data_IF_031385607293
#
_entry.id   IF_031385607293
#
_cell.length_a   1.000
_cell.length_b   1.000
_cell.length_c   1.000
_cell.angle_alpha   90.00
_cell.angle_beta   90.00
_cell.angle_gamma   90.00
#
_symmetry.space_group_name_H-M   'P 1'
#
loop_
_entity.id
_entity.type
_entity.pdbx_description
1 polymer ?
#
# COMPACT_ATOMS: atom_id res chain seq x y z
N UNK A 1 -2.80 5.10 -18.88
CA UNK A 1 -2.30 6.31 -17.94
C UNK A 1 -1.12 5.56 -17.71
N UNK A 2 0.26 6.24 -17.85
CA UNK A 2 1.49 6.24 -17.71
C UNK A 2 1.46 4.81 -16.06
N UNK A 3 2.05 3.92 -15.78
CA UNK A 3 2.49 3.10 -14.86
C UNK A 3 3.65 3.35 -14.00
N UNK A 4 4.30 4.26 -14.30
CA UNK A 4 5.30 4.90 -13.23
C UNK A 4 5.17 6.48 -13.98
N UNK A 5 5.52 7.34 -12.95
CA UNK A 5 5.89 8.46 -12.79
C UNK A 5 7.07 8.96 -12.53
N UNK A 6 7.68 9.79 -12.87
CA UNK A 6 9.28 10.52 -12.58
C UNK A 6 9.21 10.53 -11.27
N UNK A 7 9.66 10.48 -10.20
CA UNK A 7 10.16 11.17 -9.13
C UNK A 7 11.32 11.93 -8.99
N UNK A 8 11.46 12.26 -7.95
CA UNK A 8 13.41 12.27 -7.27
C UNK A 8 14.13 11.37 -6.60
N UNK A 9 14.92 11.15 -6.76
CA UNK A 9 16.08 10.04 -6.76
C UNK A 9 16.33 10.19 -5.55
N UNK A 10 16.61 11.36 -4.45
CA UNK A 10 16.72 11.67 -3.10
C UNK A 10 15.28 11.65 -2.09
N UNK A 11 15.17 11.62 -1.29
CA UNK A 11 14.46 11.37 0.04
C UNK A 11 14.25 12.60 0.89
N UNK A 12 13.44 13.45 1.50
CA UNK A 12 13.74 14.38 2.51
C UNK A 12 13.11 13.79 3.77
N UNK A 13 12.83 12.69 3.58
CA UNK A 13 12.51 11.92 4.94
C UNK A 13 13.43 10.41 5.11
N UNK A 14 14.10 10.27 5.88
CA UNK A 14 14.54 9.19 6.88
C UNK A 14 14.20 7.97 6.51
N UNK A 15 14.93 6.75 6.36
CA UNK A 15 13.90 5.23 6.86
C UNK A 15 13.33 5.49 7.83
N UNK A 16 13.43 6.10 9.00
CA UNK A 16 12.52 5.90 10.38
C UNK A 16 12.04 6.50 10.67
N UNK A 17 11.94 7.86 9.79
CA UNK A 17 10.63 8.97 9.51
C UNK A 17 9.43 8.16 8.89
N UNK A 18 9.83 7.66 7.71
CA UNK A 18 9.40 6.92 7.13
C UNK A 18 7.98 5.43 7.75
N UNK A 19 9.12 4.83 8.09
CA UNK A 19 8.57 3.61 9.01
C UNK A 19 7.63 4.00 10.08
N UNK A 20 7.83 5.11 10.92
CA UNK A 20 7.30 5.24 12.10
C UNK A 20 5.94 6.18 11.96
N UNK A 21 5.97 7.04 10.51
CA UNK A 21 4.55 7.70 9.85
C UNK A 21 3.98 6.29 9.22
N UNK A 22 4.48 5.17 8.47
CA UNK A 22 3.62 4.16 8.19
C UNK A 22 2.76 3.50 9.41
N UNK A 23 3.41 3.42 10.59
CA UNK A 23 2.91 2.53 11.73
C UNK A 23 1.89 3.70 12.69
N UNK A 24 2.23 4.49 12.71
CA UNK A 24 1.40 5.90 13.54
C UNK A 24 0.02 5.52 12.62
N UNK A 25 0.24 6.21 10.98
CA UNK A 25 -0.97 6.14 10.46
C UNK A 25 -1.77 5.10 10.71
N UNK A 26 -1.41 4.02 10.46
CA UNK A 26 -2.48 2.84 10.79
C UNK A 26 -2.41 2.43 12.26
N UNK A 27 -2.23 2.24 12.92
CA UNK A 27 -2.35 1.50 14.25
C UNK A 27 -1.94 2.54 15.56
N UNK A 28 -1.30 3.65 15.00
CA UNK A 28 -1.42 5.01 15.92
C UNK A 28 -2.60 5.71 16.24
N UNK A 29 -2.47 5.87 17.75
CA UNK A 29 -3.38 7.00 18.23
C UNK A 29 -2.58 8.38 18.68
N UNK A 30 -2.97 9.25 18.07
CA UNK A 30 -2.29 10.92 17.88
C UNK A 30 -3.37 11.63 18.51
N UNK A 31 -4.68 11.41 18.99
CA UNK A 31 -5.86 12.52 18.98
C UNK A 31 -5.17 13.72 20.62
N UNK A 32 -5.63 14.51 20.76
CA UNK A 32 -5.75 15.39 21.29
C UNK A 32 -5.83 15.03 22.97
N UNK A 33 -5.16 15.23 24.27
CA UNK A 33 -5.51 14.61 25.14
C UNK A 33 -4.90 13.50 25.65
N UNK A 34 -4.23 12.50 24.65
CA UNK A 34 -4.18 11.46 24.86
C UNK A 34 -2.23 11.43 24.77
N UNK A 35 -1.94 10.09 25.29
CA UNK A 35 -0.65 9.96 24.74
C UNK A 35 -0.43 9.21 23.55
N UNK A 36 0.68 9.57 23.08
CA UNK A 36 0.75 8.77 21.76
C UNK A 36 1.04 7.47 21.88
N UNK A 37 0.63 6.52 21.20
CA UNK A 37 0.82 5.52 21.22
C UNK A 37 0.60 4.69 19.82
N UNK A 38 1.22 3.72 20.30
CA UNK A 38 0.85 2.46 18.59
C UNK A 38 0.42 1.43 19.43
N UNK A 39 -0.52 0.67 18.97
CA UNK A 39 -0.96 -0.96 19.48
C UNK A 39 -0.51 -1.90 18.43
N UNK A 40 -0.13 -3.16 18.51
CA UNK A 40 0.01 -4.20 17.72
C UNK A 40 0.37 -5.56 18.77
N UNK A 41 -0.04 -6.62 18.19
CA UNK A 41 -0.19 -7.84 18.52
C UNK A 41 1.48 -8.68 18.63
N UNK A 42 1.73 -7.62 17.49
CA UNK A 42 3.18 -8.99 17.03
C UNK A 42 4.31 -8.08 17.97
N UNK A 43 5.45 -8.53 18.59
CA UNK A 43 6.64 -7.96 19.58
C UNK A 43 7.52 -7.14 18.66
N UNK A 44 7.73 -7.92 17.43
CA UNK A 44 8.75 -7.37 16.73
C UNK A 44 8.46 -6.29 15.99
N UNK A 45 6.88 -5.89 16.20
CA UNK A 45 6.16 -4.60 15.14
C UNK A 45 6.53 -3.51 16.50
N UNK A 46 6.19 -3.91 17.53
CA UNK A 46 6.19 -3.08 19.10
C UNK A 46 7.48 -2.20 18.86
N UNK A 47 8.61 -3.75 19.06
CA UNK A 47 10.28 -3.48 18.80
C UNK A 47 10.78 -2.32 18.09
N UNK A 48 10.00 -2.28 16.56
CA UNK A 48 10.74 -1.71 15.76
C UNK A 48 9.96 -0.03 15.70
N UNK A 49 8.83 0.36 16.42
CA UNK A 49 8.29 1.64 16.31
C UNK A 49 9.03 1.86 17.62
N UNK A 50 9.26 1.09 18.60
CA UNK A 50 10.40 1.49 19.78
C UNK A 50 11.45 2.05 18.93
N UNK A 51 12.21 1.37 18.68
CA UNK A 51 13.78 1.78 18.11
C UNK A 51 13.32 3.14 16.90
N UNK A 52 12.57 3.06 16.34
CA UNK A 52 12.82 4.29 15.14
C UNK A 52 12.24 5.53 15.76
N UNK A 53 11.03 5.58 16.78
CA UNK A 53 11.16 6.72 17.52
C UNK A 53 12.49 7.08 18.44
N UNK A 54 13.06 6.12 18.57
CA UNK A 54 13.92 6.64 19.87
C UNK A 54 15.47 7.05 18.64
N UNK A 55 15.59 6.49 17.74
CA UNK A 55 16.73 7.10 16.66
C UNK A 55 16.12 8.23 16.23
N UNK A 56 14.92 8.37 15.43
CA UNK A 56 14.54 9.59 15.39
C UNK A 56 13.92 10.61 16.00
N UNK A 57 14.11 10.40 17.29
CA UNK A 57 13.43 11.74 18.32
C UNK A 57 14.42 11.78 19.46
N UNK A 58 15.98 10.93 19.36
CA UNK A 58 16.95 11.08 20.18
C UNK A 58 17.03 11.81 21.61
N UNK A 59 16.51 10.97 22.35
CA UNK A 59 16.02 12.05 23.90
C UNK A 59 14.69 12.71 24.20
N UNK A 60 14.38 13.31 22.86
CA UNK A 60 13.24 13.86 23.18
C UNK A 60 11.81 12.76 23.38
N UNK A 61 12.09 11.80 22.82
CA UNK A 61 11.04 10.68 23.13
C UNK A 61 11.61 9.44 24.11
N UNK A 62 10.78 9.29 25.21
CA UNK A 62 11.09 7.99 26.05
C UNK A 62 9.85 6.63 25.93
N UNK A 63 10.46 5.60 24.78
CA UNK A 63 9.32 5.23 24.15
C UNK A 63 9.43 3.78 25.22
N UNK A 64 8.09 3.30 25.76
CA UNK A 64 7.86 2.35 26.51
C UNK A 64 7.15 1.17 25.96
N UNK A 65 7.19 -0.24 26.10
CA UNK A 65 6.58 -1.36 25.61
C UNK A 65 5.40 -1.34 27.08
N UNK A 66 4.78 -1.88 26.42
CA UNK A 66 3.67 -2.55 27.84
C UNK A 66 3.51 -3.44 27.08
N UNK A 67 3.30 -4.89 28.10
CA UNK A 67 2.34 -5.68 27.47
C UNK A 67 1.26 -5.78 27.89
N UNK A 68 -0.07 -5.78 27.43
CA UNK A 68 -1.48 -6.48 27.49
C UNK A 68 -1.43 -7.23 27.68
N UNK A 69 -3.11 -8.20 27.56
CA UNK A 69 -3.43 -8.98 27.63
C UNK A 69 -3.09 -10.15 26.21
N UNK A 70 -3.37 -9.83 25.38
CA UNK A 70 -3.10 -10.09 24.22
C UNK A 70 -2.37 -9.35 23.12
N UNK A 71 -1.80 -7.96 23.23
CA UNK A 71 -1.61 -7.50 22.59
C UNK A 71 -0.04 -6.41 23.08
N UNK A 72 0.39 -5.81 22.57
CA UNK A 72 1.48 -4.43 22.82
C UNK A 72 0.98 -3.53 22.73
N UNK A 73 1.10 -2.44 24.14
CA UNK A 73 1.18 -0.78 23.78
C UNK A 73 2.27 -0.35 23.82
N UNK A 74 2.55 0.40 22.49
CA UNK A 74 4.04 1.37 22.48
C UNK A 74 3.48 2.93 23.19
N UNK A 75 4.24 3.52 24.03
CA UNK A 75 3.82 4.75 24.57
C UNK A 75 5.28 5.04 24.26
N UNK A 76 4.98 6.24 23.09
CA UNK A 76 5.54 7.55 22.54
C UNK A 76 5.79 8.93 23.84
N UNK A 77 5.93 8.52 24.90
CA UNK A 77 5.53 9.82 25.60
C UNK A 77 6.87 10.91 25.73
N UNK A 78 7.24 11.93 25.59
CA UNK A 78 7.73 13.21 25.56
C UNK A 78 8.79 12.76 27.01
N UNK A 79 10.31 12.88 26.62
CA UNK A 79 11.13 12.90 28.23
C UNK A 79 11.04 13.79 29.10
N UNK A 80 11.17 15.27 28.61
CA UNK A 80 10.57 15.98 29.25
C UNK A 80 9.32 16.38 29.77
N UNK A 81 8.77 17.07 31.01
CA UNK A 81 7.54 17.35 31.58
C UNK A 81 6.12 18.26 30.01
N UNK A 82 5.42 17.93 29.94
CA UNK A 82 4.72 18.82 28.55
C UNK A 82 4.23 19.90 29.61
N UNK A 83 4.18 21.05 28.20
CA UNK A 83 3.95 22.40 28.93
C UNK A 83 3.22 22.92 27.21
N UNK A 84 1.97 24.38 27.80
CA UNK A 84 1.60 24.93 26.79
C UNK A 84 2.27 25.44 25.59
N UNK A 85 4.01 25.67 25.70
CA UNK A 85 4.93 25.87 25.00
C UNK A 85 5.97 24.59 24.94
N UNK A 86 5.36 23.24 25.18
CA UNK A 86 6.57 22.26 25.34
C UNK A 86 5.76 21.42 24.93
N UNK A 87 4.96 20.69 23.84
CA UNK A 87 4.10 19.29 23.52
C UNK A 87 5.00 18.04 22.93
N UNK A 88 4.67 17.23 22.81
CA UNK A 88 4.75 16.05 22.65
C UNK A 88 5.90 16.11 20.82
N UNK A 89 6.81 16.09 20.90
CA UNK A 89 7.65 15.96 19.25
C UNK A 89 7.44 15.47 18.68
N UNK A 90 6.34 13.94 18.54
CA UNK A 90 5.35 13.66 17.65
C UNK A 90 4.75 14.04 17.34
N UNK A 91 3.97 14.65 18.23
CA UNK A 91 2.15 15.37 18.27
C UNK A 91 2.70 16.92 17.44
N UNK A 92 3.87 17.42 17.78
CA UNK A 92 4.45 19.00 16.66
C UNK A 92 4.82 18.23 15.32
N UNK A 93 5.47 17.10 15.01
CA UNK A 93 6.03 17.02 14.04
C UNK A 93 4.49 16.53 12.73
N UNK A 94 3.74 15.60 13.34
CA UNK A 94 2.47 15.18 13.02
C UNK A 94 1.19 16.20 12.56
N UNK A 95 1.67 17.60 13.63
CA UNK A 95 0.79 18.93 13.34
C UNK A 95 1.73 19.17 11.97
N UNK A 96 2.75 19.19 11.46
CA UNK A 96 3.48 20.00 10.61
C UNK A 96 3.16 19.02 9.15
N UNK A 97 2.78 17.94 9.44
CA UNK A 97 2.60 17.00 8.21
C UNK A 97 0.59 17.14 8.20
N UNK A 98 0.06 18.07 8.87
CA UNK A 98 -0.96 18.25 9.02
C UNK A 98 -2.19 16.76 9.46
N UNK A 99 -1.61 15.85 10.11
CA UNK A 99 -2.29 14.35 10.71
C UNK A 99 -2.74 14.49 12.10
N UNK A 100 -2.18 15.30 12.89
CA UNK A 100 -2.26 15.60 14.55
C UNK A 100 -3.92 14.95 14.41
N UNK A 101 -4.53 14.51 15.29
CA UNK A 101 -5.14 14.88 15.80
C UNK A 101 -6.93 13.85 15.13
N UNK A 102 -6.50 12.58 14.03
CA UNK A 102 -7.07 12.50 12.88
C UNK A 102 -7.89 10.87 13.58
N UNK A 103 -8.84 10.93 13.89
CA UNK A 103 -9.95 9.44 14.04
C UNK A 103 -9.26 8.65 12.76
N UNK A 104 -9.35 7.28 13.25
CA UNK A 104 -9.07 6.07 12.01
C UNK A 104 -9.94 6.24 10.73
N UNK A 105 -10.81 7.07 10.88
CA UNK A 105 -11.77 7.01 9.78
C UNK A 105 -11.56 8.84 8.61
N UNK A 106 -10.56 9.46 9.20
CA UNK A 106 -10.09 10.95 9.05
C UNK A 106 -8.96 10.89 8.71
N UNK A 107 -8.12 9.54 8.73
CA UNK A 107 -6.72 9.74 8.60
C UNK A 107 -6.38 9.31 7.15
N UNK A 108 -5.51 10.27 6.24
CA UNK A 108 -5.07 10.27 4.90
C UNK A 108 -3.24 10.21 5.06
N UNK A 109 -2.82 9.96 3.41
CA UNK A 109 -1.14 9.79 3.55
C UNK A 109 -0.78 11.73 3.44
N UNK A 110 0.10 12.23 4.22
CA UNK A 110 0.36 13.71 4.49
C UNK A 110 1.33 13.89 3.07
N UNK A 111 0.63 14.80 2.20
CA UNK A 111 1.14 15.29 0.30
C UNK A 111 2.73 15.01 1.02
N UNK A 112 3.15 15.25 0.59
CA UNK A 112 4.66 15.12 1.34
C UNK A 112 5.42 13.53 0.91
N UNK A 113 4.47 13.00 1.52
CA UNK A 113 4.93 11.45 1.03
C UNK A 113 4.75 11.33 -0.48
N UNK A 114 3.69 11.87 -1.13
CA UNK A 114 3.84 12.03 -2.73
C UNK A 114 4.49 12.73 -3.49
N UNK A 115 5.60 13.21 -2.93
CA UNK A 115 6.66 13.90 -3.06
C UNK A 115 8.21 13.12 -3.21
N UNK A 116 8.25 11.92 -2.41
CA UNK A 116 9.00 11.17 -2.54
C UNK A 116 10.00 9.98 -3.35
N UNK A 117 10.67 9.66 -3.62
CA UNK A 117 11.31 8.81 -4.46
C UNK A 117 10.65 7.48 -3.97
N UNK A 118 10.76 6.90 -4.59
CA UNK A 118 10.02 5.23 -4.99
C UNK A 118 10.34 4.41 -4.72
N UNK A 119 11.46 4.73 -3.90
CA UNK A 119 12.18 3.99 -2.60
C UNK A 119 11.14 4.22 -1.61
N UNK A 120 11.30 5.55 -0.77
CA UNK A 120 10.99 6.14 0.07
C UNK A 120 9.39 5.81 0.18
N UNK A 121 8.45 6.00 -0.60
CA UNK A 121 7.22 5.57 -0.87
C UNK A 121 7.14 3.92 -0.85
N UNK A 122 7.77 3.10 -1.13
CA UNK A 122 7.67 1.70 -0.83
C UNK A 122 8.33 1.15 0.92
N UNK A 123 9.23 2.03 1.43
CA UNK A 123 9.39 1.73 3.08
C UNK A 123 8.24 2.27 3.48
N UNK A 124 7.51 3.52 3.49
CA UNK A 124 6.62 3.92 4.32
C UNK A 124 5.11 3.07 3.88
N UNK A 125 4.89 2.37 2.25
CA UNK A 125 3.86 1.70 1.92
C UNK A 125 4.06 0.25 2.87
N UNK A 126 5.43 -0.50 2.86
CA UNK A 126 5.54 -1.47 3.75
C UNK A 126 5.40 -1.31 5.32
N UNK A 127 5.84 -0.59 5.54
CA UNK A 127 5.54 -0.35 6.84
C UNK A 127 4.08 -0.09 7.49
N UNK A 128 3.00 1.12 6.30
CA UNK A 128 1.95 0.83 6.64
C UNK A 128 1.25 -0.76 6.58
N UNK A 129 1.44 -0.89 5.48
CA UNK A 129 1.10 -2.82 5.47
C UNK A 129 1.01 -3.14 6.54
N UNK A 130 2.35 -3.22 7.32
CA UNK A 130 2.69 -4.23 8.44
C UNK A 130 1.69 -3.81 9.34
N UNK A 131 1.23 -2.75 9.77
CA UNK A 131 -0.14 -2.29 10.49
C UNK A 131 -1.52 -3.43 9.55
N UNK A 132 -2.75 -2.79 9.39
CA UNK A 132 -3.80 -2.99 8.32
C UNK A 132 -3.94 -3.78 7.18
N UNK A 133 -2.66 -3.87 6.59
CA UNK A 133 -2.35 -5.11 5.49
C UNK A 133 -2.41 -6.72 5.65
N UNK A 134 -2.55 -6.83 4.75
CA UNK A 134 -3.05 -8.36 4.54
C UNK A 134 -2.03 -9.59 3.99
N UNK A 135 -1.49 -10.25 4.17
CA UNK A 135 -0.71 -10.99 3.18
C UNK A 135 -0.89 -12.41 3.45
N UNK A 136 -1.46 -13.04 2.50
CA UNK A 136 -1.70 -14.78 3.38
C UNK A 136 -1.93 -15.18 1.74
N UNK A 137 -1.51 -16.85 1.79
CA UNK A 137 -1.96 -17.71 1.12
C UNK A 137 -3.78 -18.13 1.50
N UNK A 138 -4.33 -18.14 0.66
CA UNK A 138 -5.99 -19.08 1.09
C UNK A 138 -6.36 -20.00 0.84
N UNK A 139 -6.71 -21.08 1.41
CA UNK A 139 -6.83 -22.51 0.97
C UNK A 139 -8.18 -22.47 0.87
N UNK A 140 -8.29 -23.42 -0.23
CA UNK A 140 -9.52 -24.18 -0.83
C UNK A 140 -9.41 -24.56 -1.70
N UNK A 141 -10.50 -25.15 -2.79
CA UNK A 141 -10.81 -25.63 -4.32
C UNK A 141 -9.93 -25.23 -5.21
N UNK A 142 -9.27 -23.63 -4.90
CA UNK A 142 -8.57 -23.04 -5.33
C UNK A 142 -7.63 -22.06 -5.07
N UNK A 143 -6.70 -22.85 -4.35
CA UNK A 143 -5.52 -21.82 -3.30
C UNK A 143 -5.09 -20.73 -4.15
N UNK A 144 -5.00 -19.61 -3.33
CA UNK A 144 -4.56 -18.18 -3.61
C UNK A 144 -4.21 -17.10 -2.69
N UNK A 145 -3.06 -15.96 -3.60
CA UNK A 145 -2.62 -15.19 -2.62
C UNK A 145 -3.68 -14.48 -2.83
N UNK A 146 -3.73 -13.68 -0.76
CA UNK A 146 -4.65 -12.35 -0.86
C UNK A 146 -3.71 -11.21 -0.01
N UNK A 147 -3.89 -10.41 -1.16
CA UNK A 147 -2.74 -9.76 -0.66
C UNK A 147 -3.64 -7.60 -0.76
N UNK A 148 -4.00 -7.44 0.65
CA UNK A 148 -5.02 -6.33 0.36
C UNK A 148 -4.31 -5.10 2.02
N UNK A 149 -4.53 -4.01 1.62
CA UNK A 149 -4.70 -3.16 2.80
C UNK A 149 -5.92 -2.65 2.60
N UNK A 150 -6.34 -2.75 4.41
CA UNK A 150 -8.13 -2.37 4.82
C UNK A 150 -7.92 -1.06 5.46
N UNK A 151 -8.58 0.10 5.56
CA UNK A 151 -8.94 1.26 6.09
C UNK A 151 -10.46 1.45 6.34
N UNK A 152 -10.65 1.76 7.69
CA UNK A 152 -11.99 2.60 7.60
C UNK A 152 -12.18 4.37 6.69
N UNK A 153 -10.75 4.66 6.44
CA UNK A 153 -10.62 5.93 5.82
C UNK A 153 -10.83 5.48 3.90
N UNK A 154 -11.98 6.13 3.54
CA UNK A 154 -12.10 6.23 1.97
C UNK A 154 -10.34 7.07 1.74
N UNK A 155 -10.09 7.78 2.25
CA UNK A 155 -9.69 8.64 1.63
C UNK A 155 -7.91 7.95 1.98
N UNK A 156 -7.55 7.79 3.11
CA UNK A 156 -6.09 7.29 2.99
C UNK A 156 -6.17 5.88 2.06
N UNK A 157 -7.48 4.68 1.89
CA UNK A 157 -7.31 3.47 0.83
C UNK A 157 -7.29 4.34 -0.50
N UNK A 158 -7.67 5.55 -0.97
CA UNK A 158 -7.44 5.97 -2.56
C UNK A 158 -5.97 6.54 -2.17
N UNK A 159 -5.39 7.31 -1.55
CA UNK A 159 -4.10 7.51 -1.36
C UNK A 159 -2.78 6.50 -1.50
N UNK A 160 -3.20 5.29 -0.43
CA UNK A 160 -2.39 3.80 -1.08
C UNK A 160 -2.35 3.34 -2.06
N UNK A 161 -3.97 3.28 -2.78
CA UNK A 161 -3.97 3.14 -4.22
C UNK A 161 -3.27 3.62 -5.09
N UNK A 162 -2.74 5.14 -5.24
CA UNK A 162 -2.11 6.17 -6.11
C UNK A 162 -0.70 5.66 -5.53
N UNK A 163 -0.50 5.50 -4.24
CA UNK A 163 1.08 6.02 -4.50
C UNK A 163 1.13 3.78 -4.70
N UNK A 164 0.60 3.05 -4.96
CA UNK A 164 0.67 1.79 -5.77
C UNK A 164 1.29 1.91 -6.95
N UNK A 165 0.16 2.87 -7.21
CA UNK A 165 0.34 3.08 -8.93
C UNK A 165 1.30 3.69 -9.53
N UNK A 166 1.61 4.83 -8.48
CA UNK A 166 3.48 5.29 -8.69
C UNK A 166 4.24 4.59 -8.49
N UNK A 167 4.64 3.20 -7.87
CA UNK A 167 5.07 1.90 -7.88
C UNK A 167 4.59 1.39 -9.30
N UNK A 168 4.06 1.53 -10.43
CA UNK A 168 3.54 0.66 -11.28
C UNK A 168 2.51 -0.78 -10.83
N UNK A 169 2.36 -0.58 -9.56
CA UNK A 169 1.35 -1.62 -9.26
C UNK A 169 0.21 -0.95 -9.32
N UNK A 170 -0.66 -1.89 -10.27
CA UNK A 170 -1.78 -1.81 -10.74
C UNK A 170 -2.88 -2.52 -9.19
N UNK A 171 -3.71 -1.71 -8.64
CA UNK A 171 -4.77 -2.68 -7.60
C UNK A 171 -6.33 -2.04 -7.48
N UNK A 172 -7.01 -2.61 -6.86
CA UNK A 172 -8.04 -2.62 -7.29
C UNK A 172 -8.96 -2.13 -5.68
N UNK A 173 -9.78 -0.80 -5.68
CA UNK A 173 -10.40 -0.30 -4.39
C UNK A 173 -12.00 -1.06 -4.72
N UNK A 174 -12.11 -1.34 -3.36
CA UNK A 174 -13.29 -2.15 -2.92
C UNK A 174 -14.04 -1.88 -2.04
N UNK A 175 -15.23 -1.31 -1.64
CA UNK A 175 -15.51 -0.87 -0.43
C UNK A 175 -16.26 -2.30 0.20
N UNK A 176 -16.28 -2.21 0.97
CA UNK A 176 -16.97 -3.91 2.58
C UNK A 176 -17.87 -3.07 3.22
N UNK A 177 -19.42 -2.97 3.44
CA UNK A 177 -20.25 -2.25 4.33
C UNK A 177 -19.76 -3.40 5.57
N UNK A 178 -19.69 -2.96 6.62
CA UNK A 178 -20.37 -3.35 7.92
C UNK A 178 -21.65 -3.34 8.61
N UNK A 179 -22.44 -4.22 7.97
CA UNK A 179 -24.09 -4.16 8.59
C UNK A 179 -24.08 -4.54 9.84
N UNK A 180 -24.46 -3.53 10.71
CA UNK A 180 -24.55 -3.48 12.20
C UNK A 180 -22.97 -3.29 13.01
N UNK A 181 -22.09 -3.29 12.62
CA UNK A 181 -20.74 -3.28 12.82
C UNK A 181 -19.91 -2.13 12.77
N UNK A 182 -20.40 -0.76 12.37
CA UNK A 182 -19.62 0.27 12.19
C UNK A 182 -19.72 0.72 10.72
N UNK A 183 -18.25 1.53 10.54
CA UNK A 183 -18.31 1.86 9.58
C UNK A 183 -17.59 1.01 8.25
N UNK A 184 -18.34 1.32 7.19
CA UNK A 184 -17.70 0.45 6.26
C UNK A 184 -16.34 0.32 5.72
N UNK A 185 -15.78 -0.50 5.64
CA UNK A 185 -13.67 -0.63 5.34
C UNK A 185 -13.61 -0.78 3.64
N UNK A 186 -12.42 -0.77 3.47
CA UNK A 186 -12.12 0.48 1.94
C UNK A 186 -10.94 -0.74 1.96
N UNK A 187 -10.87 -1.61 0.95
CA UNK A 187 -9.58 -2.17 0.81
C UNK A 187 -8.75 -2.35 -0.77
N UNK A 188 -7.70 -2.16 -0.19
CA UNK A 188 -7.08 -1.90 -1.85
C UNK A 188 -6.06 -3.28 -1.78
N UNK A 189 -6.74 -3.86 -2.84
CA UNK A 189 -6.11 -5.25 -3.99
C UNK A 189 -4.91 -5.57 -4.66
N UNK A 190 -4.11 -5.95 -4.20
CA UNK A 190 -3.30 -5.73 -5.31
C UNK A 190 -3.26 -7.86 -5.46
N UNK A 191 -3.55 -8.06 -7.15
CA UNK A 191 -3.73 -9.13 -7.53
C UNK A 191 -3.14 -9.35 -8.63
N UNK A 192 -2.95 -10.83 -9.14
CA UNK A 192 -1.97 -10.85 -10.79
C UNK A 192 -0.65 -11.23 -10.46
N UNK A 193 0.13 -12.31 -10.80
CA UNK A 193 1.27 -12.75 -10.68
C UNK A 193 2.46 -11.22 -10.60
N UNK A 194 2.22 -11.00 -11.78
CA UNK A 194 3.00 -9.62 -11.95
C UNK A 194 3.22 -8.35 -11.15
N UNK A 195 1.92 -8.02 -10.66
CA UNK A 195 1.55 -6.61 -9.68
C UNK A 195 1.96 -7.53 -8.16
N UNK A 196 1.81 -8.58 -7.78
CA UNK A 196 2.06 -9.24 -6.52
C UNK A 196 3.97 -9.21 -6.54
N UNK A 197 4.12 -9.67 -7.46
CA UNK A 197 6.14 -9.70 -7.87
C UNK A 197 6.76 -8.27 -7.53
N UNK A 198 5.66 -7.59 -8.13
CA UNK A 198 6.45 -5.71 -7.99
C UNK A 198 6.27 -5.44 -7.00
N UNK A 199 4.88 -5.64 -6.03
CA UNK A 199 5.06 -5.30 -4.33
C UNK A 199 5.93 -6.27 -3.60
N UNK A 200 6.01 -7.40 -3.71
CA UNK A 200 6.97 -7.72 -2.99
C UNK A 200 8.42 -6.88 -2.98
N UNK A 201 9.10 -6.37 -4.54
CA UNK A 201 9.90 -6.02 -5.12
C UNK A 201 10.48 -4.60 -4.56
N UNK A 202 9.08 -4.30 -4.61
CA UNK A 202 8.97 -2.47 -4.75
C UNK A 202 8.93 -1.79 -3.23
N UNK A 203 7.11 -2.37 -2.50
CA UNK A 203 7.13 -2.51 -1.72
C UNK A 203 7.67 -3.45 -0.39
N UNK A 204 7.56 -4.73 -0.56
CA UNK A 204 7.74 -6.12 0.41
C UNK A 204 6.97 -6.22 1.63
N UNK A 205 7.32 -6.70 2.75
CA UNK A 205 6.61 -7.20 3.47
C UNK A 205 7.58 -6.78 5.15
N UNK A 206 6.84 -6.47 6.12
CA UNK A 206 7.67 -6.03 7.18
C UNK A 206 6.64 -6.82 8.56
N UNK A 207 7.27 -7.20 9.44
CA UNK A 207 7.10 -8.03 10.37
C UNK A 207 7.48 -9.81 10.09
N UNK A 208 7.53 -10.67 11.18
CA UNK A 208 7.87 -11.89 10.86
C UNK A 208 6.76 -12.91 10.21
N UNK A 209 5.62 -12.39 11.09
CA UNK A 209 3.70 -13.52 10.29
C UNK A 209 4.00 -13.12 8.97
N UNK A 210 4.20 -11.75 8.18
CA UNK A 210 4.16 -11.15 7.21
C UNK A 210 5.27 -12.05 5.81
N UNK A 211 6.23 -12.26 6.59
CA UNK A 211 7.47 -12.58 5.80
C UNK A 211 7.11 -14.46 5.65
N UNK A 212 6.99 -15.37 6.68
CA UNK A 212 6.59 -16.26 6.04
C UNK A 212 5.63 -16.53 4.98
N UNK A 213 4.50 -15.99 4.59
CA UNK A 213 3.75 -16.00 3.94
C UNK A 213 4.13 -15.27 2.38
N UNK A 214 4.61 -14.56 2.59
CA UNK A 214 5.66 -14.23 1.31
C UNK A 214 6.57 -15.49 0.98
N UNK A 215 6.90 -16.10 1.35
CA UNK A 215 7.62 -17.31 0.47
C UNK A 215 6.53 -18.38 -0.04
N UNK A 216 5.50 -18.45 0.96
CA UNK A 216 4.16 -19.10 0.18
C UNK A 216 3.87 -18.97 -0.67
N UNK A 217 3.41 -17.55 -0.77
CA UNK A 217 2.74 -16.81 -1.87
C UNK A 217 3.86 -17.25 -3.68
N UNK A 218 5.03 -16.89 -2.89
CA UNK A 218 6.35 -16.78 -4.01
C UNK A 218 6.38 -18.05 -4.60
N UNK A 219 6.11 -19.08 -4.00
CA UNK A 219 6.32 -20.97 -4.43
C UNK A 219 4.91 -21.11 -5.16
N UNK A 220 3.87 -20.39 -4.35
CA UNK A 220 2.65 -20.59 -5.57
C UNK A 220 2.24 -19.68 -6.45
N UNK A 221 3.44 -19.02 -7.04
CA UNK A 221 3.23 -17.87 -8.21
C UNK A 221 4.33 -18.55 -9.42
N UNK A 222 5.41 -19.08 -8.37
CA UNK A 222 5.89 -19.60 -9.61
C UNK A 222 5.51 -20.59 -10.69
N UNK A 223 6.52 -21.34 -11.85
CA UNK A 223 5.98 -21.16 -13.06
C UNK A 223 4.76 -21.04 -13.67
N UNK A 224 4.00 -20.35 -12.95
CA UNK A 224 2.21 -19.88 -13.01
C UNK A 224 2.44 -18.88 -14.81
N UNK A 225 1.48 -18.89 -15.43
CA UNK A 225 1.43 -18.40 -16.94
C UNK A 225 0.48 -16.99 -16.34
N UNK A 226 1.40 -15.70 -16.37
CA UNK A 226 0.17 -14.57 -15.71
C UNK A 226 -1.16 -14.78 -16.74
N UNK A 227 -2.16 -14.19 -15.78
CA UNK A 227 -3.48 -13.37 -16.64
C UNK A 227 -3.25 -12.58 -17.53
N UNK A 228 -2.89 -12.66 -18.24
CA UNK A 228 -2.96 -11.12 -19.50
C UNK A 228 -4.15 -10.35 -20.06
N UNK A 229 -4.94 -10.79 -19.30
CA UNK A 229 -6.31 -10.04 -19.52
C UNK A 229 -6.86 -8.71 -18.47
N UNK A 230 -5.57 -8.34 -18.12
CA UNK A 230 -5.54 -7.10 -17.22
C UNK A 230 -5.25 -5.96 -17.98
N UNK A 231 -4.72 -5.76 -18.22
CA UNK A 231 -3.99 -4.75 -19.10
C UNK A 231 -4.62 -4.84 -20.80
N UNK A 232 -5.93 -4.75 -20.62
CA UNK A 232 -6.59 -4.42 -22.06
C UNK A 232 -6.94 -3.02 -22.65
N UNK A 233 -7.20 -3.19 -23.98
CA UNK A 233 -7.30 -1.82 -24.26
C UNK A 233 -9.17 -1.89 -24.40
N UNK A 234 -9.85 -0.90 -24.04
CA UNK A 234 -11.36 -0.75 -23.97
C UNK A 234 -11.58 -1.46 -25.19
N UNK A 235 -13.05 -1.88 -25.22
CA UNK A 235 -13.72 -2.26 -26.74
C UNK A 235 -14.09 -1.25 -27.28
N UNK A 236 -14.07 0.25 -26.59
CA UNK A 236 -14.49 1.54 -27.31
C UNK A 236 -13.31 1.77 -28.56
N UNK A 237 -12.20 1.70 -27.80
CA UNK A 237 -10.92 2.32 -28.66
C UNK A 237 -10.73 1.03 -30.14
N UNK A 238 -11.03 -0.21 -29.32
CA UNK A 238 -11.35 -1.07 -30.54
C UNK A 238 -12.32 -0.56 -31.49
N UNK A 239 -13.55 -0.14 -31.21
CA UNK A 239 -14.88 0.05 -32.46
C UNK A 239 -14.61 1.59 -33.02
N UNK A 240 -13.72 2.31 -32.49
CA UNK A 240 -13.72 3.80 -33.13
C UNK A 240 -12.70 3.75 -33.52
N UNK A 241 -11.42 3.36 -33.59
CA UNK A 241 -10.26 3.04 -33.83
C UNK A 241 -9.37 2.20 -34.63
N UNK A 242 -9.29 0.83 -33.85
CA UNK A 242 -9.00 -0.65 -34.62
C UNK A 242 -9.92 -1.24 -35.86
N UNK A 243 -11.20 -0.66 -36.02
CA UNK A 243 -12.02 -1.33 -36.42
C UNK A 243 -12.09 -0.39 -38.31
N UNK A 244 -12.41 0.88 -37.95
CA UNK A 244 -12.25 1.38 -38.78
C UNK A 244 -10.45 1.93 -39.65
N UNK A 245 -9.36 1.54 -38.85
CA UNK A 245 -8.01 0.92 -39.47
C UNK A 245 -7.88 -0.26 -40.46
N UNK A 246 -8.36 -1.07 -39.94
CA UNK A 246 -8.62 -2.74 -40.10
C UNK A 246 -9.19 -2.37 -42.24
N UNK A 247 -10.61 -1.36 -42.05
CA UNK A 247 -11.34 -1.11 -42.79
C UNK A 247 -10.69 -0.34 -43.86
N UNK A 248 -9.63 0.24 -42.99
CA UNK A 248 -8.95 0.96 -44.54
C UNK A 248 -7.94 0.09 -45.25
N UNK A 249 -7.35 -0.70 -44.61
CA UNK A 249 -6.37 -1.44 -45.14
C UNK A 249 -6.92 -2.87 -45.77
N UNK A 250 -7.89 -2.93 -45.58
CA UNK A 250 -8.88 -4.33 -46.52
C UNK A 250 -8.69 -5.12 -45.36
N UNK A 251 -8.31 -5.21 -44.39
CA UNK A 251 -7.90 -6.75 -43.60
C UNK A 251 -9.30 -7.07 -42.58
N UNK A 252 -9.17 -8.21 -42.35
CA UNK A 252 -10.38 -8.92 -41.52
C UNK A 252 -9.80 -9.14 -40.50
N UNK A 253 -10.61 -9.47 -39.38
CA UNK A 253 -10.03 -9.81 -38.01
C UNK A 253 -9.14 -11.74 -38.14
N UNK A 254 -9.75 -12.13 -39.05
CA UNK A 254 -9.20 -13.33 -39.15
C UNK A 254 -7.54 -13.39 -39.85
N UNK A 255 -7.56 -12.23 -41.07
CA UNK A 255 -6.62 -12.09 -41.44
C UNK A 255 -5.29 -11.38 -40.48
N UNK A 256 -6.01 -10.38 -39.44
CA UNK A 256 -4.96 -9.74 -38.17
C UNK A 256 -4.43 -10.51 -37.53
N UNK A 257 -5.44 -11.68 -37.18
CA UNK A 257 -5.26 -12.80 -36.00
C UNK A 257 -4.12 -13.66 -36.67
N UNK A 258 -4.24 -13.87 -37.66
CA UNK A 258 -3.23 -15.04 -38.99
C UNK A 258 -1.71 -14.44 -38.67
N UNK A 259 -1.16 -12.95 -38.83
CA UNK A 259 -0.67 -12.13 -38.83
C UNK A 259 0.00 -11.53 -37.19
N UNK A 260 -0.71 -11.67 -36.63
CA UNK A 260 -0.24 -11.01 -35.24
C UNK A 260 -0.29 -12.53 -34.40
N UNK A 261 -0.78 -13.94 -34.87
CA UNK A 261 -0.92 -15.06 -33.82
C UNK A 261 -1.17 -14.78 -32.23
N UNK A 262 -0.54 -15.62 -31.43
CA UNK A 262 -1.36 -15.63 -30.07
C UNK A 262 -1.74 -14.38 -29.78
N UNK A 263 -1.25 -13.01 -29.90
CA UNK A 263 -1.47 -11.62 -29.69
C UNK A 263 -2.76 -11.31 -30.18
N UNK A 264 -3.30 -11.66 -30.84
CA UNK A 264 -4.79 -11.08 -30.96
C UNK A 264 -6.06 -11.56 -30.65
N UNK A 265 -6.41 -11.45 -29.87
CA UNK A 265 -8.03 -11.93 -29.41
C UNK A 265 -9.37 -11.18 -29.40
N UNK A 266 -9.63 -11.09 -30.85
CA UNK A 266 -10.49 -10.80 -31.17
C UNK A 266 -10.91 -9.41 -30.69
N UNK A 267 -12.05 -9.02 -30.05
CA UNK A 267 -12.35 -7.62 -30.07
C UNK A 267 -11.41 -7.34 -28.81
N UNK A 268 -10.43 -7.86 -27.99
CA UNK A 268 -9.88 -7.44 -27.06
C UNK A 268 -8.00 -6.99 -27.61
N UNK A 269 -7.86 -6.20 -27.33
CA UNK A 269 -6.37 -5.58 -27.97
C UNK A 269 -5.75 -5.46 -26.51
N UNK A 270 -4.91 -6.21 -26.13
CA UNK A 270 -3.59 -6.43 -25.03
C UNK A 270 -2.41 -5.09 -25.47
N UNK A 271 -2.20 -3.87 -24.77
CA UNK A 271 -0.53 -3.20 -24.67
C UNK A 271 0.08 -3.80 -25.26
N UNK A 272 0.79 -4.79 -25.17
CA UNK A 272 2.33 -5.76 -25.99
C UNK A 272 1.62 -5.70 -27.85
N UNK A 273 0.30 -5.75 -28.12
CA UNK A 273 0.04 -5.76 -29.42
C UNK A 273 0.51 -4.16 -29.78
N UNK A 274 0.95 -2.84 -29.63
CA UNK A 274 0.72 -1.78 -29.53
C UNK A 274 2.43 -1.35 -30.03
N UNK A 275 3.09 -2.07 -30.00
CA UNK A 275 4.78 -1.97 -29.64
C UNK A 275 5.64 -2.43 -31.19
#
# INVERSE_FOLDING_TARGET
LPRTLPGPEESSMTPDELGLLGHLIGDGCTLPRHVVQYTTKDMDLAQAVFEMAERQFSGAIAPRINPERSWYQVYLSASSPLSRNHRNPIAEWFDTLGIFGLRSFEKYVPEQVFSLSASAIGIFLRHLWATDGCVRMVYGKSPRPAIYYASSSRRLAIDVQNLLLRLGIVCRLSEHPQVGKGRSQFHVNVSGAEDIEKFFETVGVFGQAKTGQRGLIKNHLHGRIPNTNRDVIPFDVWRMYAVPAMKQISKTSRQMQAELGNRYCGTTLYTQNLS
#
